data_IF_999466039192
#
_entry.id   IF_999466039192
#
_cell.length_a   1.000
_cell.length_b   1.000
_cell.length_c   1.000
_cell.angle_alpha   90.00
_cell.angle_beta   90.00
_cell.angle_gamma   90.00
#
_symmetry.space_group_name_H-M   'P 1'
#
loop_
_entity.id
_entity.type
_entity.pdbx_description
1 polymer ?
#
# COMPACT_ATOMS: atom_id res chain seq x y z
N UNK A 1 -10.27 12.12 -17.82
CA UNK A 1 -9.54 10.94 -16.97
C UNK A 1 -8.63 10.71 -17.58
N UNK A 2 -7.41 10.89 -17.61
CA UNK A 2 -6.14 10.64 -17.79
C UNK A 2 -5.99 9.15 -17.17
N UNK A 3 -6.55 8.10 -17.85
CA UNK A 3 -5.81 6.40 -17.40
C UNK A 3 -4.43 6.43 -17.48
N UNK A 4 -3.80 7.12 -15.72
CA UNK A 4 -2.44 7.00 -15.74
C UNK A 4 -1.78 5.25 -15.22
N UNK A 5 -1.19 4.95 -16.33
CA UNK A 5 -0.72 3.43 -16.67
C UNK A 5 0.11 2.88 -14.99
N UNK A 6 0.23 4.24 -14.15
CA UNK A 6 0.63 3.39 -12.41
C UNK A 6 -0.94 2.91 -12.32
N UNK A 7 -2.36 3.63 -12.01
CA UNK A 7 -3.26 2.98 -11.67
C UNK A 7 -3.71 1.44 -12.16
N UNK A 8 -3.05 0.87 -13.07
CA UNK A 8 -3.56 -0.26 -13.63
C UNK A 8 -1.60 -0.67 -13.02
N UNK A 9 -0.88 -0.59 -12.67
CA UNK A 9 0.42 -0.80 -12.54
C UNK A 9 -0.05 -1.71 -10.85
N UNK A 10 -0.43 -0.76 -10.02
CA UNK A 10 -0.49 -0.88 -8.82
C UNK A 10 -1.71 -2.22 -8.45
N UNK A 11 -2.24 -2.27 -9.60
CA UNK A 11 -3.38 -3.84 -9.40
C UNK A 11 -2.40 -5.01 -10.49
N UNK A 12 -2.15 -5.26 -11.34
CA UNK A 12 -1.39 -5.89 -11.94
C UNK A 12 0.13 -6.39 -11.07
N UNK A 13 1.04 -5.55 -11.03
CA UNK A 13 1.89 -5.74 -10.10
C UNK A 13 1.91 -7.05 -8.55
N UNK A 14 0.93 -6.31 -7.93
CA UNK A 14 0.71 -7.52 -6.72
C UNK A 14 -0.32 -8.64 -7.12
N UNK A 15 -1.16 -8.51 -8.00
CA UNK A 15 -1.75 -9.78 -8.90
C UNK A 15 -0.72 -11.03 -9.76
N UNK A 16 0.21 -10.17 -10.14
CA UNK A 16 1.51 -11.24 -11.13
C UNK A 16 1.88 -11.85 -10.37
N UNK A 17 2.37 -10.99 -8.78
CA UNK A 17 3.19 -11.98 -7.82
C UNK A 17 2.06 -12.60 -6.62
N UNK A 18 1.24 -12.61 -6.40
CA UNK A 18 0.18 -13.62 -5.87
C UNK A 18 0.04 -14.92 -6.81
N UNK A 19 -0.14 -14.71 -8.59
CA UNK A 19 -0.33 -15.79 -8.92
C UNK A 19 0.57 -16.50 -8.89
N UNK A 20 1.86 -15.70 -9.47
CA UNK A 20 3.38 -16.63 -9.69
C UNK A 20 3.78 -17.02 -8.64
N UNK A 21 3.69 -16.80 -7.50
CA UNK A 21 4.41 -17.20 -5.93
C UNK A 21 3.50 -18.55 -5.93
N UNK A 22 2.07 -18.30 -6.08
CA UNK A 22 1.43 -19.36 -5.30
C UNK A 22 1.49 -20.22 -6.45
N UNK A 23 1.45 -20.17 -7.65
CA UNK A 23 1.58 -21.38 -8.77
C UNK A 23 3.11 -21.80 -8.20
N UNK A 24 4.39 -21.21 -8.45
CA UNK A 24 5.34 -22.01 -7.74
C UNK A 24 5.31 -22.93 -6.38
N UNK A 25 4.49 -22.49 -5.75
CA UNK A 25 4.49 -23.51 -4.21
C UNK A 25 3.87 -24.42 -4.46
N UNK A 26 2.67 -24.54 -5.16
CA UNK A 26 1.82 -25.46 -5.14
C UNK A 26 1.96 -26.43 -6.23
N UNK A 27 2.54 -25.84 -7.41
CA UNK A 27 2.90 -26.74 -8.42
C UNK A 27 4.43 -28.11 -8.65
N UNK A 28 4.49 -29.09 -8.54
CA UNK A 28 5.03 -29.86 -8.71
C UNK A 28 6.09 -29.32 -10.23
N UNK A 29 7.16 -29.97 -10.32
CA UNK A 29 8.11 -29.69 -11.19
C UNK A 29 7.33 -30.65 -12.61
N UNK A 30 6.63 -32.06 -12.60
CA UNK A 30 6.08 -32.58 -13.19
C UNK A 30 4.69 -32.55 -13.76
N UNK A 31 3.90 -31.95 -12.98
CA UNK A 31 2.48 -30.96 -13.65
C UNK A 31 3.20 -29.51 -13.99
N UNK A 32 4.31 -29.33 -14.09
CA UNK A 32 4.50 -27.89 -14.99
C UNK A 32 4.83 -28.22 -16.29
N UNK A 33 5.43 -29.93 -16.78
CA UNK A 33 5.82 -30.38 -18.32
C UNK A 33 4.34 -30.87 -18.75
N UNK A 34 3.22 -31.31 -18.08
CA UNK A 34 2.07 -31.44 -18.92
C UNK A 34 1.18 -30.10 -19.30
N UNK A 35 1.09 -28.86 -18.33
CA UNK A 35 0.86 -28.15 -18.62
C UNK A 35 1.47 -27.24 -19.96
N UNK A 36 3.06 -27.44 -19.96
CA UNK A 36 3.41 -26.75 -21.43
C UNK A 36 2.75 -27.46 -22.57
N UNK A 37 2.51 -28.55 -22.94
CA UNK A 37 2.38 -29.17 -24.13
C UNK A 37 1.11 -28.92 -24.29
N UNK A 38 0.17 -28.69 -23.58
CA UNK A 38 -1.35 -27.93 -23.48
C UNK A 38 -1.41 -26.75 -24.46
N UNK A 39 -0.58 -25.97 -23.83
CA UNK A 39 -0.62 -24.22 -23.78
C UNK A 39 -0.22 -24.29 -25.38
N UNK A 40 0.66 -25.03 -26.10
CA UNK A 40 1.24 -24.57 -27.46
C UNK A 40 0.59 -24.40 -28.51
N UNK A 41 -0.63 -24.86 -28.54
CA UNK A 41 -1.41 -24.43 -29.80
C UNK A 41 -2.66 -23.66 -29.22
N UNK A 42 -2.68 -23.08 -27.85
CA UNK A 42 -3.43 -22.24 -27.57
C UNK A 42 -3.17 -20.64 -26.97
N UNK A 43 -2.01 -20.48 -27.20
CA UNK A 43 -0.51 -19.72 -26.05
C UNK A 43 -1.72 -18.10 -26.15
N UNK A 44 -2.13 -17.77 -26.99
CA UNK A 44 -3.09 -16.55 -27.23
C UNK A 44 -4.49 -16.24 -26.39
N UNK A 45 -5.04 -17.60 -26.31
CA UNK A 45 -5.96 -17.51 -25.31
C UNK A 45 -5.55 -17.96 -23.69
N UNK A 46 -4.75 -18.62 -23.14
CA UNK A 46 -4.12 -18.68 -21.66
C UNK A 46 -3.39 -17.46 -21.74
N UNK A 47 -2.47 -16.81 -22.52
CA UNK A 47 -2.15 -15.44 -22.01
C UNK A 47 -3.22 -14.51 -21.39
N UNK A 48 -4.42 -14.32 -22.21
CA UNK A 48 -5.71 -13.23 -22.04
C UNK A 48 -6.40 -14.01 -20.59
N UNK A 49 -6.68 -15.45 -20.47
CA UNK A 49 -6.99 -15.85 -19.20
C UNK A 49 -6.32 -15.57 -18.50
N UNK A 50 -4.68 -15.55 -18.06
CA UNK A 50 -4.08 -15.34 -17.55
C UNK A 50 -3.83 -13.80 -16.84
N UNK A 51 -3.73 -12.87 -17.90
CA UNK A 51 -3.93 -11.36 -17.25
C UNK A 51 -5.40 -10.83 -16.66
N UNK A 52 -6.65 -11.77 -17.60
CA UNK A 52 -8.04 -11.62 -16.72
C UNK A 52 -7.97 -12.04 -14.91
N UNK A 53 -7.20 -13.77 -14.40
CA UNK A 53 -6.51 -13.42 -13.48
C UNK A 53 -5.98 -12.92 -12.78
N UNK A 54 -4.93 -12.39 -13.07
CA UNK A 54 -4.16 -11.35 -12.52
C UNK A 54 -4.52 -10.11 -12.39
N UNK A 55 -5.50 -9.57 -13.21
CA UNK A 55 -6.25 -8.21 -12.85
C UNK A 55 -7.31 -8.64 -11.31
N UNK A 56 -7.94 -9.84 -11.62
CA UNK A 56 -9.16 -10.01 -10.93
C UNK A 56 -8.56 -10.19 -9.29
N UNK A 57 -7.13 -10.94 -9.21
CA UNK A 57 -6.21 -11.17 -8.00
C UNK A 57 -5.58 -10.00 -7.50
N UNK A 58 -5.11 -8.99 -8.46
CA UNK A 58 -4.80 -8.01 -7.58
C UNK A 58 -5.78 -7.02 -7.70
N UNK A 59 -6.63 -6.99 -8.00
CA UNK A 59 -8.42 -6.07 -6.82
C UNK A 59 -8.53 -7.21 -5.79
N UNK A 60 -8.60 -7.81 -5.62
CA UNK A 60 -8.76 -8.89 -4.82
C UNK A 60 -7.79 -8.41 -3.24
N UNK A 61 -6.64 -8.52 -3.91
CA UNK A 61 -5.31 -8.42 -3.08
C UNK A 61 -5.64 -6.55 -2.33
N UNK A 62 -5.38 -5.68 -3.79
CA UNK A 62 -6.37 -4.32 -3.01
C UNK A 62 -7.52 -3.95 -1.99
N UNK A 63 -8.17 -4.99 -2.32
CA UNK A 63 -9.05 -4.83 -1.32
C UNK A 63 -8.71 -5.33 0.18
N UNK A 64 -7.90 -6.87 0.55
CA UNK A 64 -7.05 -7.41 1.09
C UNK A 64 -6.53 -5.80 1.65
N UNK A 65 -5.70 -5.73 1.14
CA UNK A 65 -4.54 -4.76 1.43
C UNK A 65 -5.39 -3.40 1.87
N UNK A 66 -6.48 -2.80 1.78
CA UNK A 66 -7.18 -2.10 2.67
C UNK A 66 -8.04 -2.43 4.19
N UNK A 67 -8.22 -3.66 3.79
CA UNK A 67 -8.67 -4.36 5.33
C UNK A 67 -7.08 -4.51 6.51
N UNK A 68 -6.18 -5.02 5.98
CA UNK A 68 -5.28 -4.77 6.55
C UNK A 68 -4.71 -3.52 6.81
N UNK A 69 -4.84 -2.00 6.28
CA UNK A 69 -4.15 -1.12 6.71
C UNK A 69 -5.17 -0.57 7.78
N UNK A 70 -6.68 -0.64 7.97
CA UNK A 70 -7.11 -0.71 9.02
C UNK A 70 -7.34 -1.17 9.91
N UNK A 71 -6.68 -2.64 9.69
CA UNK A 71 -6.05 -3.24 10.85
C UNK A 71 -5.22 -2.66 11.66
N UNK A 72 -3.97 -2.37 11.05
CA UNK A 72 -2.64 -2.06 10.75
C UNK A 72 -2.64 -0.48 11.68
N UNK A 73 -3.65 0.11 11.40
CA UNK A 73 -3.68 1.43 12.30
C UNK A 73 -4.70 1.48 13.40
N UNK A 74 -5.45 0.41 13.52
CA UNK A 74 -6.32 0.21 14.63
C UNK A 74 -5.15 0.02 15.80
N UNK A 75 -3.99 -0.40 16.02
CA UNK A 75 -3.12 -1.49 16.99
C UNK A 75 -1.52 -0.19 17.08
N UNK A 76 -1.35 -0.02 15.48
CA UNK A 76 -0.30 1.63 15.35
C UNK A 76 -1.02 2.49 15.00
N UNK A 77 0.29 3.62 15.32
CA UNK A 77 -0.69 5.33 15.14
C UNK A 77 -0.33 5.58 13.68
N UNK A 78 -1.83 6.44 13.03
CA UNK A 78 -1.89 6.86 11.54
C UNK A 78 -0.70 7.45 11.75
N UNK A 79 0.10 7.77 10.27
CA UNK A 79 1.43 9.15 9.95
C UNK A 79 0.55 10.29 10.49
N UNK A 80 -0.37 10.66 10.73
CA UNK A 80 -0.91 12.01 10.43
C UNK A 80 -0.63 12.10 12.34
N UNK A 81 -1.24 11.53 12.94
CA UNK A 81 -1.60 10.95 13.86
C UNK A 81 0.49 11.31 14.60
N UNK A 82 1.15 10.59 14.37
CA UNK A 82 2.38 10.47 14.46
C UNK A 82 3.49 11.54 14.29
N UNK A 83 2.85 12.10 13.28
CA UNK A 83 3.63 13.84 12.55
C UNK A 83 3.38 14.93 13.13
N UNK A 84 2.15 15.22 13.78
CA UNK A 84 1.64 16.26 14.29
C UNK A 84 2.17 16.06 16.05
N UNK A 85 2.42 14.80 16.68
CA UNK A 85 2.64 14.50 17.72
C UNK A 85 3.79 14.24 17.58
N UNK A 86 5.11 14.51 16.96
CA UNK A 86 6.51 14.40 16.77
C UNK A 86 7.14 13.24 17.14
N UNK A 87 6.19 12.18 17.00
CA UNK A 87 6.61 10.76 17.41
C UNK A 87 7.43 9.99 16.50
N UNK A 88 7.92 10.71 15.26
CA UNK A 88 8.91 9.83 14.22
C UNK A 88 10.40 11.02 14.29
N UNK A 89 10.95 10.99 14.40
CA UNK A 89 12.12 11.64 14.39
C UNK A 89 12.83 11.76 12.95
N UNK A 90 12.48 10.85 12.26
CA UNK A 90 13.67 10.43 11.11
C UNK A 90 12.59 11.29 9.94
N UNK A 91 11.46 11.43 9.67
CA UNK A 91 10.44 11.76 8.91
C UNK A 91 9.76 13.27 9.60
N UNK A 92 10.41 14.21 10.31
CA UNK A 92 9.81 15.22 10.37
C UNK A 92 8.46 16.21 9.55
N UNK A 93 8.08 16.53 10.53
CA UNK A 93 7.18 17.97 9.64
C UNK A 93 7.40 19.00 9.61
N UNK A 94 8.47 19.66 8.80
CA UNK A 94 8.96 21.13 8.87
C UNK A 94 7.90 21.88 9.30
N UNK A 95 8.15 22.65 10.35
CA UNK A 95 7.20 24.32 10.45
C UNK A 95 5.67 23.60 10.63
N UNK A 96 5.96 22.55 11.44
CA UNK A 96 4.81 22.14 11.95
C UNK A 96 3.83 22.96 12.88
N UNK A 97 4.66 23.92 13.76
CA UNK A 97 3.40 24.79 14.88
C UNK A 97 2.54 25.54 13.78
N UNK A 98 3.30 26.50 12.42
CA UNK A 98 2.97 26.90 11.65
C UNK A 98 1.90 26.20 11.21
N UNK A 99 2.26 25.13 10.64
CA UNK A 99 0.91 24.45 10.29
C UNK A 99 -0.04 24.05 11.01
N UNK A 100 -0.28 22.94 11.76
CA UNK A 100 -1.29 23.25 13.12
C UNK A 100 -1.70 24.82 13.65
N UNK A 101 -1.28 25.23 13.35
CA UNK A 101 -2.43 26.73 13.81
C UNK A 101 -2.89 27.43 12.46
N UNK A 102 -2.46 27.03 11.37
CA UNK A 102 -3.08 27.84 10.38
C UNK A 102 -4.25 26.84 10.26
N UNK A 103 -4.34 25.11 10.04
CA UNK A 103 -4.91 24.17 9.81
C UNK A 103 -6.62 24.42 11.02
N UNK A 104 -6.11 24.34 12.47
CA UNK A 104 -6.38 24.73 13.43
C UNK A 104 -7.66 26.31 13.65
N UNK A 105 -6.81 26.99 13.51
CA UNK A 105 -7.85 28.84 12.81
C UNK A 105 -8.73 28.70 11.40
N UNK A 106 -8.33 27.62 10.82
CA UNK A 106 -9.61 27.53 9.19
C UNK A 106 -10.73 26.41 9.74
N UNK A 107 -10.16 25.79 10.70
CA UNK A 107 -11.72 24.76 11.22
C UNK A 107 -11.92 25.93 13.01
N UNK A 108 -11.44 26.91 13.25
CA UNK A 108 -12.02 27.33 14.02
C UNK A 108 -11.95 26.69 15.70
N UNK A 109 -11.12 25.72 15.49
CA UNK A 109 -10.63 25.07 16.54
C UNK A 109 -9.05 25.43 17.35
N UNK A 110 -9.20 25.57 18.99
CA UNK A 110 -8.05 26.02 19.49
C UNK A 110 -7.00 24.46 19.36
N UNK A 111 -5.49 25.05 18.75
CA UNK A 111 -4.67 24.00 18.90
C UNK A 111 -4.19 23.71 20.15
N UNK A 112 -4.82 22.82 20.80
CA UNK A 112 -4.40 21.91 22.15
C UNK A 112 -3.44 20.37 21.64
N UNK A 113 -2.48 20.63 22.61
CA UNK A 113 -1.84 19.29 22.52
C UNK A 113 -1.37 18.41 23.36
N UNK A 114 -1.01 17.43 23.47
CA UNK A 114 -1.07 16.28 22.13
C UNK A 114 -2.60 16.24 21.37
N UNK A 115 -2.10 15.89 20.21
CA UNK A 115 -3.46 15.59 19.56
C UNK A 115 -3.55 13.83 19.95
N UNK A 116 -5.24 13.76 19.92
CA UNK A 116 -5.62 11.91 19.73
C UNK A 116 -6.07 12.04 18.34
N UNK A 117 -6.47 10.28 18.71
CA UNK A 117 -6.43 10.50 17.51
C UNK A 117 -7.98 10.53 16.11
N UNK A 118 -8.82 10.87 16.84
CA UNK A 118 -10.04 11.62 16.15
C UNK A 118 -9.45 12.90 15.51
N UNK A 119 -8.94 14.22 16.34
CA UNK A 119 -8.85 15.15 16.34
C UNK A 119 -7.52 15.32 14.86
N UNK A 120 -6.10 14.16 14.98
CA UNK A 120 -5.25 13.93 13.89
C UNK A 120 -6.34 13.95 12.63
N UNK A 121 -7.22 12.78 12.75
CA UNK A 121 -7.85 12.16 11.53
C UNK A 121 -7.86 13.32 11.29
N UNK A 122 -9.13 14.14 12.09
CA UNK A 122 -9.85 15.48 10.84
C UNK A 122 -8.73 16.52 10.43
N UNK A 123 -7.97 16.65 11.45
CA UNK A 123 -6.95 17.75 10.44
C UNK A 123 -6.52 17.14 9.60
N UNK A 124 -6.25 16.01 9.23
CA UNK A 124 -5.42 15.04 8.33
C UNK A 124 -6.79 15.67 7.23
N UNK A 125 -8.28 14.90 7.26
CA UNK A 125 -9.45 14.99 6.40
C UNK A 125 -9.42 16.22 5.83
N UNK A 126 -9.08 17.78 6.51
CA UNK A 126 -9.23 18.37 6.28
C UNK A 126 -8.03 19.06 5.30
N UNK A 127 -6.92 18.85 5.77
CA UNK A 127 -5.72 19.22 5.08
C UNK A 127 -6.18 18.65 3.90
N UNK A 128 -6.14 17.24 3.57
CA UNK A 128 -7.00 16.86 2.02
C UNK A 128 -7.95 16.76 1.58
N UNK A 129 -8.65 18.02 1.58
CA UNK A 129 -9.84 18.55 0.98
C UNK A 129 -8.83 19.90 0.55
N UNK A 130 -7.85 20.57 1.62
CA UNK A 130 -7.56 21.65 1.12
C UNK A 130 -6.42 21.47 0.25
N UNK A 131 -5.33 20.35 -0.29
CA UNK A 131 -4.73 20.33 -0.80
C UNK A 131 -5.09 20.46 -2.54
N UNK A 132 -6.70 19.92 -2.44
CA UNK A 132 -6.90 20.09 -4.18
C UNK A 132 -7.02 21.37 -4.63
N UNK A 133 -7.17 22.30 -3.78
CA UNK A 133 -7.12 23.52 -4.35
C UNK A 133 -5.88 24.42 -4.44
N UNK A 134 -4.49 23.81 -4.18
CA UNK A 134 -3.10 24.00 -3.98
C UNK A 134 -2.58 23.97 -5.84
N UNK A 135 -1.09 24.14 -5.98
CA UNK A 135 -0.39 24.22 -6.68
C UNK A 135 -0.74 22.79 -7.50
N UNK A 136 -0.63 22.55 -8.72
CA UNK A 136 -0.85 21.59 -10.00
C UNK A 136 0.80 20.78 -9.22
N UNK A 137 1.67 21.51 -9.10
CA UNK A 137 2.64 20.58 -8.81
C UNK A 137 2.84 19.92 -7.42
N UNK A 138 2.36 20.53 -6.66
CA UNK A 138 1.72 19.59 -5.55
C UNK A 138 1.16 18.39 -5.41
N UNK A 139 0.02 18.68 -5.92
CA UNK A 139 -0.52 17.49 -6.30
C UNK A 139 -0.33 16.55 -6.92
N UNK A 140 0.69 16.94 -7.89
CA UNK A 140 1.67 15.39 -8.78
C UNK A 140 2.73 14.90 -7.89
N UNK A 141 2.98 15.84 -6.89
CA UNK A 141 3.94 14.76 -5.75
C UNK A 141 2.80 14.11 -4.52
N UNK A 142 2.02 14.27 -4.30
CA UNK A 142 1.04 13.80 -3.77
C UNK A 142 0.64 12.49 -4.01
N UNK A 143 0.37 12.72 -5.68
CA UNK A 143 0.03 11.29 -6.64
C UNK A 143 1.16 10.65 -6.47
N UNK A 144 2.11 11.09 -6.56
CA UNK A 144 3.33 9.72 -6.72
C UNK A 144 3.64 9.41 -5.15
N UNK A 145 3.74 9.55 -4.15
CA UNK A 145 3.45 9.36 -3.10
C UNK A 145 2.51 8.74 -2.17
N UNK A 146 1.47 8.99 -2.83
CA UNK A 146 -0.60 7.84 -3.14
C UNK A 146 -0.04 6.76 -3.18
N UNK A 147 0.77 7.13 -5.03
CA UNK A 147 1.04 5.75 -5.40
C UNK A 147 1.75 4.56 -4.83
N UNK A 148 2.86 5.11 -4.97
CA UNK A 148 3.79 4.36 -4.37
C UNK A 148 3.53 3.74 -2.46
N UNK A 149 2.63 4.32 -2.19
CA UNK A 149 2.29 3.94 -0.84
C UNK A 149 1.21 2.42 -1.03
N UNK A 150 0.17 2.79 -2.22
CA UNK A 150 -0.91 1.85 -2.46
C UNK A 150 0.03 0.74 -3.11
N UNK A 151 1.36 0.79 -3.67
CA UNK A 151 1.83 -0.51 -4.05
C UNK A 151 2.47 -1.02 -3.31
N UNK A 152 3.21 -0.63 -2.57
CA UNK A 152 3.71 -1.44 -1.21
C UNK A 152 2.71 -2.08 -0.22
N UNK A 153 1.71 -1.07 -0.16
CA UNK A 153 0.66 -2.02 0.49
C UNK A 153 -0.03 -3.24 0.05
N UNK A 154 -0.16 -2.90 -1.64
CA UNK A 154 -0.72 -4.28 -1.89
C UNK A 154 0.27 -5.87 -2.57
N UNK A 155 1.88 -4.83 -2.33
CA UNK A 155 2.73 -5.83 -2.32
C UNK A 155 2.92 -6.64 -1.09
N UNK A 156 2.65 -6.20 -0.14
CA UNK A 156 2.47 -6.30 1.23
C UNK A 156 2.17 -8.05 1.39
N UNK A 157 0.25 -7.01 1.04
CA UNK A 157 -0.47 -8.15 1.37
C UNK A 157 -0.73 -8.99 0.13
N UNK A 158 0.32 -9.13 -0.63
CA UNK A 158 0.26 -10.24 -1.84
C UNK A 158 1.13 -11.32 -1.31
N UNK A 159 2.46 -10.79 -0.70
CA UNK A 159 3.44 -11.73 -0.07
C UNK A 159 2.20 -12.36 1.10
N UNK A 160 1.59 -12.01 2.10
CA UNK A 160 0.83 -12.19 3.53
C UNK A 160 -0.09 -12.91 2.85
N UNK A 161 -1.02 -12.77 1.55
CA UNK A 161 -1.92 -13.83 0.87
C UNK A 161 -1.44 -15.05 0.09
N UNK A 162 -0.30 -14.46 -0.04
CA UNK A 162 0.38 -16.20 -0.63
C UNK A 162 1.14 -17.22 0.71
N UNK A 163 1.73 -16.23 1.72
CA UNK A 163 2.04 -17.09 2.68
C UNK A 163 0.70 -17.90 3.54
N UNK A 164 -0.52 -17.40 3.58
CA UNK A 164 -1.72 -17.65 4.19
C UNK A 164 -1.96 -18.98 3.13
N UNK A 165 -2.04 -18.82 2.12
CA UNK A 165 -2.38 -20.23 0.47
C UNK A 165 -1.53 -21.24 1.30
N UNK A 166 -0.22 -20.63 1.11
CA UNK A 166 0.72 -21.75 1.52
C UNK A 166 0.98 -22.58 2.64
N UNK A 167 0.36 -21.92 3.67
CA UNK A 167 0.04 -22.22 5.14
C UNK A 167 -1.25 -23.11 5.37
N UNK A 168 -2.24 -22.73 4.62
CA UNK A 168 -3.67 -23.85 4.03
C UNK A 168 -3.34 -24.91 3.22
N UNK A 169 -2.42 -24.86 2.02
CA UNK A 169 -2.14 -26.16 1.81
C UNK A 169 -1.12 -26.71 2.19
N UNK A 170 -0.15 -26.24 3.01
CA UNK A 170 1.06 -27.10 4.03
C UNK A 170 -0.09 -28.06 5.30
N UNK A 171 -1.10 -27.64 5.32
CA UNK A 171 -1.91 -28.15 6.63
C UNK A 171 -3.19 -29.68 5.94
N UNK A 172 -3.36 -29.38 4.37
CA UNK A 172 -3.86 -30.47 4.10
C UNK A 172 -3.04 -31.35 3.50
N UNK A 173 -2.02 -30.95 2.94
CA UNK A 173 -1.17 -31.97 2.30
C UNK A 173 0.89 -32.04 3.20
N UNK A 174 0.95 -32.34 3.96
CA UNK A 174 1.99 -31.79 4.74
C UNK A 174 3.05 -32.72 4.94
N UNK A 175 2.98 -33.96 3.64
CA UNK A 175 3.71 -34.62 3.13
C UNK A 175 4.20 -33.92 1.77
N UNK A 176 3.97 -32.82 1.23
CA UNK A 176 4.26 -32.21 -0.48
C UNK A 176 5.05 -31.77 -0.13
N UNK A 177 5.02 -30.80 0.85
CA UNK A 177 5.77 -29.44 0.33
C UNK A 177 6.70 -29.34 1.98
N UNK A 178 8.21 -29.36 1.95
CA UNK A 178 9.14 -28.95 2.71
C UNK A 178 8.77 -27.24 3.38
N UNK A 179 8.76 -27.22 4.55
CA UNK A 179 8.83 -25.69 5.30
C UNK A 179 9.94 -24.74 4.56
N UNK A 180 10.21 -24.65 3.14
CA UNK A 180 11.39 -24.44 2.85
C UNK A 180 11.87 -22.67 2.74
N UNK A 181 12.99 -22.62 2.31
CA UNK A 181 13.44 -21.06 1.63
C UNK A 181 12.57 -20.40 1.17
N UNK A 182 11.43 -20.49 0.68
CA UNK A 182 10.25 -19.63 -0.25
C UNK A 182 9.46 -19.23 1.18
N UNK A 183 9.35 -20.11 2.01
CA UNK A 183 8.40 -19.25 3.00
C UNK A 183 8.87 -18.35 4.16
N UNK A 184 10.38 -18.17 4.20
CA UNK A 184 10.94 -17.47 4.57
C UNK A 184 11.26 -16.52 3.79
N UNK A 185 11.53 -16.67 2.49
CA UNK A 185 11.81 -15.45 1.42
C UNK A 185 9.72 -14.45 1.49
N UNK A 186 8.85 -15.21 1.66
CA UNK A 186 7.59 -14.82 1.48
C UNK A 186 7.55 -13.65 2.86
N UNK A 187 7.99 -14.06 4.09
CA UNK A 187 8.00 -13.78 5.49
C UNK A 187 8.68 -12.40 5.01
N UNK A 188 9.88 -12.27 4.43
CA UNK A 188 11.10 -11.28 4.71
C UNK A 188 10.29 -10.32 3.66
N UNK A 189 9.49 -10.44 2.31
CA UNK A 189 8.81 -9.97 1.61
C UNK A 189 7.37 -8.98 2.14
N UNK A 190 6.92 -10.08 3.00
CA UNK A 190 6.21 -9.28 3.69
C UNK A 190 6.90 -7.91 4.52
N UNK A 191 7.76 -8.25 5.56
CA UNK A 191 8.36 -7.35 6.04
C UNK A 191 8.94 -6.02 5.65
N UNK A 192 9.59 -6.80 4.30
CA UNK A 192 10.32 -5.15 3.79
C UNK A 192 9.01 -4.92 3.64
N UNK A 193 8.28 -5.27 2.38
CA UNK A 193 7.52 -4.34 1.97
C UNK A 193 6.55 -3.42 2.96
N UNK A 194 6.06 -4.05 3.75
CA UNK A 194 5.00 -3.98 5.32
C UNK A 194 5.98 -2.26 6.17
N UNK A 195 7.44 -2.56 5.70
CA UNK A 195 8.09 -1.41 6.02
C UNK A 195 7.86 -0.22 5.43
N UNK A 196 8.35 -0.72 4.07
CA UNK A 196 7.94 0.63 2.69
C UNK A 196 6.72 1.31 3.02
N UNK A 197 5.64 0.26 2.34
CA UNK A 197 4.49 1.11 2.89
C UNK A 197 4.36 1.94 4.03
N UNK A 198 4.68 1.47 5.45
CA UNK A 198 5.06 2.28 6.38
C UNK A 198 5.23 3.69 6.17
N UNK A 199 6.64 3.97 5.84
CA UNK A 199 7.35 4.91 5.06
C UNK A 199 6.98 5.72 4.28
N UNK A 200 6.29 5.24 2.98
CA UNK A 200 5.79 5.95 2.09
C UNK A 200 4.00 6.41 2.70
N UNK A 201 3.71 5.99 3.51
CA UNK A 201 2.59 6.07 4.28
C UNK A 201 3.06 7.76 5.16
N UNK A 202 3.44 7.66 5.98
CA UNK A 202 4.71 8.69 6.24
C UNK A 202 5.05 10.43 5.43
N UNK A 203 5.72 9.83 4.04
CA UNK A 203 5.54 10.76 2.83
C UNK A 203 4.66 11.16 2.47
N UNK A 204 3.78 10.29 2.28
CA UNK A 204 2.07 11.09 2.16
C UNK A 204 1.76 11.60 2.47
N UNK A 205 1.43 11.52 3.96
CA UNK A 205 1.00 12.38 4.83
C UNK A 205 1.28 13.62 5.03
N UNK A 206 2.72 13.75 5.47
CA UNK A 206 3.50 14.67 5.29
C UNK A 206 3.30 15.91 4.11
N UNK A 207 3.35 15.47 2.71
CA UNK A 207 3.24 15.78 1.74
C UNK A 207 2.22 16.60 1.60
N UNK A 208 0.64 15.99 2.13
CA UNK A 208 -1.05 16.71 1.84
C UNK A 208 -0.48 17.99 3.29
N UNK A 209 -0.11 17.53 3.90
CA UNK A 209 0.11 18.96 4.72
C UNK A 209 0.42 20.45 4.74
N UNK A 210 1.74 19.86 3.68
CA UNK A 210 2.65 20.95 3.11
C UNK A 210 1.84 21.68 2.13
N UNK A 211 1.22 20.60 1.15
CA UNK A 211 0.32 21.36 -0.16
C UNK A 211 -0.73 22.24 0.41
N UNK A 212 -1.21 21.48 1.60
CA UNK A 212 -2.69 22.17 2.35
C UNK A 212 -2.23 23.49 3.00
N UNK A 213 -1.20 23.61 3.00
CA UNK A 213 -0.52 24.59 3.65
C UNK A 213 0.78 25.90 2.87
N UNK A 214 0.39 25.45 1.44
CA UNK A 214 1.47 25.85 0.59
C UNK A 214 1.42 27.42 0.13
N UNK A 215 -0.03 27.83 0.72
CA UNK A 215 0.42 29.61 0.45
C UNK A 215 1.06 30.13 1.84
N UNK A 216 1.43 29.56 2.79
CA UNK A 216 2.14 30.12 3.60
C UNK A 216 3.65 30.20 3.68
N UNK A 217 3.95 28.82 2.70
CA UNK A 217 5.69 29.01 2.50
C UNK A 217 6.01 29.77 1.24
N UNK A 218 4.86 30.85 0.78
CA UNK A 218 5.14 31.63 -0.12
C UNK A 218 5.06 33.09 -0.25
N UNK A 219 4.80 33.60 1.30
CA UNK A 219 5.37 34.78 1.80
C UNK A 219 6.49 34.97 1.89
#
# INVERSE_FOLDING_TARGET
>A
MNFRVQDLMKILIPGIITTFLSGVLILDVKQFTVLSSLIKDTMAVWILVFLSVVYLLGYFVDFLGSLLEQLFYKYFDKPSLSLLNEKLKRIPLSDREQIIEYLCEKLKRSSHRPFDKNSANELFKYANVLKDYSSKRGNEKISDYYFSKILSRNLSSSFLSTFAIYAVFFLITPKAVPFNVCSLGLFLGFFCTGYRWRIHSFYYSRQVFYTACENLFKS
#
